data_IF_469481385416
#
_entry.id   IF_469481385416
#
_cell.length_a   1.000
_cell.length_b   1.000
_cell.length_c   1.000
_cell.angle_alpha   90.00
_cell.angle_beta   90.00
_cell.angle_gamma   90.00
#
_symmetry.space_group_name_H-M   'P 1'
#
loop_
_entity.id
_entity.type
_entity.pdbx_description
1 polymer ?
#
# COMPACT_ATOMS: atom_id res chain seq x y z
N UNK A 1 10.84 15.78 -8.74
CA UNK A 1 10.50 15.11 -7.27
C UNK A 1 10.96 14.27 -7.25
N UNK A 2 12.33 13.23 -6.62
CA UNK A 2 12.00 12.10 -6.38
C UNK A 2 11.29 11.31 -5.92
N UNK A 3 10.88 10.26 -6.59
CA UNK A 3 10.67 8.61 -6.09
C UNK A 3 10.67 8.56 -4.52
N UNK A 4 11.51 8.73 -4.36
CA UNK A 4 12.41 8.65 -2.58
C UNK A 4 11.72 9.36 -2.04
N UNK A 5 11.77 10.72 -2.46
CA UNK A 5 10.69 11.29 -1.41
C UNK A 5 9.14 11.37 -1.02
N UNK A 6 9.07 10.90 -2.51
CA UNK A 6 7.09 10.21 -2.55
C UNK A 6 7.26 9.33 -1.77
N UNK A 7 7.69 7.85 -1.60
CA UNK A 7 7.94 6.63 -0.47
C UNK A 7 8.26 6.87 0.80
N UNK A 8 8.81 8.38 1.09
CA UNK A 8 9.16 8.84 2.35
C UNK A 8 7.96 9.30 3.17
N UNK A 9 7.37 10.28 2.08
CA UNK A 9 6.01 10.97 2.71
C UNK A 9 4.87 9.95 2.58
N UNK A 10 4.64 8.83 1.92
CA UNK A 10 3.56 8.12 2.26
C UNK A 10 3.85 7.46 3.40
N UNK A 11 5.15 6.81 3.83
CA UNK A 11 5.69 6.56 4.95
C UNK A 11 5.34 7.48 6.36
N UNK A 12 5.40 8.53 5.95
CA UNK A 12 5.01 9.89 7.18
C UNK A 12 3.57 9.58 7.04
N UNK A 13 2.46 9.71 6.69
CA UNK A 13 1.50 9.37 6.14
C UNK A 13 0.56 8.04 6.58
N UNK A 14 1.48 7.44 7.25
CA UNK A 14 1.12 5.78 7.50
C UNK A 14 0.36 5.41 6.45
N UNK A 15 0.56 5.36 5.16
CA UNK A 15 0.42 5.08 3.97
C UNK A 15 1.35 3.90 3.25
N UNK A 16 1.43 2.43 4.54
CA UNK A 16 1.73 1.76 4.27
C UNK A 16 2.21 0.50 3.38
N UNK A 17 0.61 0.74 2.62
CA UNK A 17 0.11 -0.44 1.77
C UNK A 17 -0.06 0.32 0.45
N UNK A 18 -0.15 1.72 0.15
CA UNK A 18 0.22 2.71 -0.53
C UNK A 18 1.84 2.96 -1.34
N UNK A 19 2.39 2.54 -0.32
CA UNK A 19 4.01 3.03 -0.54
C UNK A 19 4.76 1.78 -0.88
N UNK A 20 3.85 0.82 -0.60
CA UNK A 20 4.51 -0.91 -1.30
C UNK A 20 3.97 -1.49 -2.41
N UNK A 21 2.82 -0.46 -2.51
CA UNK A 21 2.16 -1.10 -4.00
C UNK A 21 2.97 0.21 -4.96
N UNK A 22 3.47 1.36 -4.83
CA UNK A 22 4.27 2.43 -5.42
C UNK A 22 5.57 1.48 -5.83
N UNK A 23 6.15 1.00 -4.86
CA UNK A 23 7.51 0.80 -5.02
C UNK A 23 7.52 -1.08 -5.88
N UNK A 24 6.30 -1.46 -6.26
CA UNK A 24 6.54 -2.86 -7.34
C UNK A 24 5.82 -1.79 -8.45
N UNK A 25 5.40 -1.09 -8.55
CA UNK A 25 4.52 -0.42 -9.51
C UNK A 25 6.00 -0.02 -10.52
N UNK A 26 7.12 0.43 -9.87
CA UNK A 26 7.75 0.78 -10.29
C UNK A 26 9.10 -0.13 -11.06
N UNK A 27 9.12 -1.55 -10.49
CA UNK A 27 9.62 -2.70 -10.96
C UNK A 27 8.77 -3.39 -11.62
N UNK A 28 8.16 -3.72 -11.64
CA UNK A 28 6.77 -4.50 -12.81
C UNK A 28 6.32 -3.51 -13.89
N UNK A 29 6.97 -4.18 -14.92
CA UNK A 29 6.76 -4.05 -16.48
C UNK A 29 5.35 -4.34 -16.84
N UNK A 30 4.42 -4.98 -16.06
CA UNK A 30 3.12 -4.92 -16.45
C UNK A 30 2.32 -3.92 -16.07
N UNK A 31 2.94 -3.12 -15.06
CA UNK A 31 1.90 -1.76 -14.58
C UNK A 31 2.38 -0.75 -15.14
N UNK A 32 3.14 -1.17 -16.69
CA UNK A 32 3.18 0.13 -17.60
C UNK A 32 2.22 -0.13 -18.79
N UNK A 33 1.47 -1.22 -18.73
CA UNK A 33 0.54 -0.92 -19.92
C UNK A 33 -0.71 -0.41 -19.43
N UNK A 34 -1.07 0.16 -17.89
CA UNK A 34 -2.28 0.34 -16.97
C UNK A 34 -2.01 2.27 -17.23
N UNK A 35 -3.74 2.47 -17.57
CA UNK A 35 -3.25 4.00 -17.34
C UNK A 35 -3.25 4.65 -15.69
N UNK A 36 -3.25 5.83 -15.95
CA UNK A 36 -2.40 6.28 -14.21
C UNK A 36 -3.90 6.39 -13.55
N UNK A 37 -4.98 6.56 -13.63
CA UNK A 37 -6.35 6.30 -12.68
C UNK A 37 -6.59 4.60 -12.08
N UNK A 38 -6.01 3.88 -13.30
CA UNK A 38 -5.89 2.36 -12.92
C UNK A 38 -4.47 1.94 -11.74
N UNK A 39 -3.89 2.70 -12.39
CA UNK A 39 -2.42 2.81 -10.95
C UNK A 39 -2.87 3.02 -9.98
N UNK A 40 -3.48 4.27 -9.96
CA UNK A 40 -3.73 5.38 -8.50
C UNK A 40 -4.44 4.08 -7.86
N UNK A 41 -6.06 3.55 -8.45
CA UNK A 41 -6.98 2.89 -8.26
C UNK A 41 -6.11 1.61 -7.25
N UNK A 42 -4.99 0.75 -8.23
CA UNK A 42 -4.52 -0.51 -7.47
C UNK A 42 -3.63 -0.07 -6.18
N UNK A 43 -3.48 1.40 -6.08
CA UNK A 43 -2.56 1.99 -5.01
C UNK A 43 -3.74 1.78 -3.89
N UNK A 44 -4.81 2.13 -3.79
CA UNK A 44 -5.59 2.80 -3.09
C UNK A 44 -6.41 1.00 -2.66
N UNK A 45 -6.31 0.74 -3.43
CA UNK A 45 -7.26 -0.98 -3.05
C UNK A 45 -6.05 -1.11 -1.99
N UNK A 46 -4.73 -1.47 -2.54
CA UNK A 46 -3.90 -2.32 -2.02
C UNK A 46 -3.50 -1.59 -0.33
N UNK A 47 -3.71 0.12 -0.11
CA UNK A 47 -3.71 0.78 1.47
C UNK A 47 -4.87 0.12 1.94
N UNK A 48 -6.11 0.15 1.09
CA UNK A 48 -7.66 -0.72 2.13
C UNK A 48 -7.32 -1.86 2.47
N UNK A 49 -6.46 -2.71 1.70
CA UNK A 49 -6.51 -3.73 2.39
C UNK A 49 -5.25 -4.33 3.14
N UNK A 50 -4.30 -3.95 3.00
CA UNK A 50 -3.17 -3.66 4.29
C UNK A 50 -3.93 -2.81 5.76
N UNK A 51 -5.10 -2.31 5.85
CA UNK A 51 -5.56 -1.51 6.93
C UNK A 51 -6.29 -2.69 7.45
N UNK A 52 -7.07 -3.42 6.79
CA UNK A 52 -8.10 -4.32 6.87
C UNK A 52 -7.47 -5.28 7.28
N UNK A 53 -6.28 -5.84 6.94
CA UNK A 53 -5.89 -7.18 7.39
C UNK A 53 -4.86 -7.05 8.63
N UNK A 54 -4.22 -6.08 8.81
CA UNK A 54 -3.76 -5.55 9.82
C UNK A 54 -4.59 -5.05 11.46
N UNK A 55 -5.93 -4.67 10.52
CA UNK A 55 -7.08 -4.69 12.08
C UNK A 55 -7.89 -6.18 12.54
N UNK A 56 -7.90 -6.83 11.18
CA UNK A 56 -7.88 -8.19 11.50
C UNK A 56 -6.88 -8.87 12.41
N UNK A 57 -5.73 -8.83 12.27
CA UNK A 57 -4.77 -9.57 13.00
C UNK A 57 -4.78 -9.22 14.06
N UNK A 58 -4.38 -7.89 14.60
CA UNK A 58 -4.58 -7.04 16.01
C UNK A 58 -5.57 -7.77 16.70
N UNK A 59 -7.38 -7.88 16.01
CA UNK A 59 -8.28 -8.44 16.34
C UNK A 59 -8.22 -10.20 16.98
N UNK A 60 -7.64 -10.71 15.89
CA UNK A 60 -6.76 -12.07 16.33
C UNK A 60 -5.88 -12.36 16.91
N UNK A 61 -5.01 -11.55 17.31
CA UNK A 61 -4.25 -11.66 18.16
C UNK A 61 -4.56 -11.40 19.91
N UNK A 62 -5.58 -10.25 19.97
CA UNK A 62 -6.76 -9.93 20.93
C UNK A 62 -7.69 -11.77 21.54
N UNK A 63 -7.87 -11.85 20.55
CA UNK A 63 -8.95 -13.86 20.52
C UNK A 63 -8.05 -14.32 21.35
N UNK A 64 -7.02 -14.58 20.78
CA UNK A 64 -6.22 -15.51 21.52
C UNK A 64 -5.05 -15.35 22.91
N UNK A 65 -5.94 -14.10 22.99
CA UNK A 65 -5.20 -13.41 24.80
C UNK A 65 -5.86 -13.59 25.77
N UNK A 66 -7.35 -14.10 25.26
CA UNK A 66 -8.79 -14.79 26.17
C UNK A 66 -8.16 -16.09 26.39
#
# INVERSE_FOLDING_TARGET
>A
MLINDTLQRLSELRLAGMAAGLQEQLTNSACAGLGFEERLALLVDRELHHRHDKRLAALLKRARLK
#
